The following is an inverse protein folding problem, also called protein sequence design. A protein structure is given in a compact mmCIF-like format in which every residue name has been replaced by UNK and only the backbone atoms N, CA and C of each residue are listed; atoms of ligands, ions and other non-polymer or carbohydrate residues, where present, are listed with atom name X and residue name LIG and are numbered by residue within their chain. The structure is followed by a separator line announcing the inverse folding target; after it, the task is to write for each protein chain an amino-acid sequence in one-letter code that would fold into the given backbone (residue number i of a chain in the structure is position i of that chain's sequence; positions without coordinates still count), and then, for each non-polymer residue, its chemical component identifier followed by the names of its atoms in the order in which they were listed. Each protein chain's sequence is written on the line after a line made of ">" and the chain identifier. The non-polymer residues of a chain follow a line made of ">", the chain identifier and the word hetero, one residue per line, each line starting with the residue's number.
data_IF_549119500317
#
_entry.id   IF_549119500317
#
_cell.length_a   1.000
_cell.length_b   1.000
_cell.length_c   1.000
_cell.angle_alpha   90.00
_cell.angle_beta   90.00
_cell.angle_gamma   90.00
#
_symmetry.space_group_name_H-M   'P 1'
#
loop_
_entity.id
_entity.type
_entity.pdbx_description
1 polymer ?
#
# COMPACT_ATOMS: atom_id res chain seq x y z
N UNK A 1 -44.45 -21.64 19.10
CA UNK A 1 -42.86 -22.12 19.64
C UNK A 1 -42.08 -20.74 19.38
N UNK A 2 -41.19 -20.01 20.33
CA UNK A 2 -40.23 -18.80 19.90
C UNK A 2 -39.43 -19.67 19.50
N UNK A 3 -38.40 -19.59 18.42
CA UNK A 3 -37.37 -19.97 18.53
C UNK A 3 -36.13 -18.58 19.06
N UNK A 4 -35.59 -19.12 19.73
CA UNK A 4 -34.07 -18.22 20.20
C UNK A 4 -33.31 -18.70 19.23
N UNK A 5 -33.07 -17.51 18.79
CA UNK A 5 -31.83 -17.10 18.12
C UNK A 5 -31.10 -16.63 19.15
N UNK A 6 -30.19 -17.77 19.57
CA UNK A 6 -28.96 -17.19 20.46
C UNK A 6 -28.19 -16.19 19.41
N UNK A 7 -28.34 -15.14 20.26
CA UNK A 7 -26.68 -14.28 19.47
C UNK A 7 -25.67 -14.92 19.27
N UNK A 8 -25.30 -14.86 18.56
CA UNK A 8 -24.10 -15.43 17.65
C UNK A 8 -22.98 -14.86 18.38
N UNK A 9 -22.15 -15.57 19.18
CA UNK A 9 -20.77 -15.45 19.47
C UNK A 9 -19.59 -14.47 18.19
N UNK A 10 -19.60 -13.00 18.92
CA UNK A 10 -19.12 -12.33 17.74
C UNK A 10 -17.47 -12.85 17.33
N UNK A 11 -16.65 -14.44 18.27
CA UNK A 11 -15.95 -14.69 17.79
C UNK A 11 -16.03 -15.84 16.83
N UNK A 12 -17.03 -16.35 16.53
CA UNK A 12 -17.54 -17.30 15.54
C UNK A 12 -18.55 -16.50 14.37
N UNK A 13 -18.41 -15.32 14.56
CA UNK A 13 -19.30 -14.82 13.47
C UNK A 13 -17.97 -14.41 12.81
N UNK A 14 -16.66 -13.49 13.13
CA UNK A 14 -15.22 -13.76 13.30
C UNK A 14 -14.94 -14.40 12.11
N UNK A 15 -15.26 -15.79 12.39
CA UNK A 15 -14.58 -16.65 11.98
C UNK A 15 -15.06 -17.36 10.56
N UNK A 16 -16.90 -17.26 10.86
CA UNK A 16 -17.60 -17.00 9.73
C UNK A 16 -17.57 -16.09 8.38
N UNK A 17 -17.24 -15.12 8.87
CA UNK A 17 -17.07 -13.69 7.86
C UNK A 17 -15.59 -14.56 7.39
N UNK A 18 -14.25 -14.62 7.75
CA UNK A 18 -13.34 -15.07 7.45
C UNK A 18 -13.59 -15.98 6.39
N UNK A 19 -14.21 -17.39 6.65
CA UNK A 19 -14.41 -18.41 6.25
C UNK A 19 -15.17 -18.33 4.58
N UNK A 20 -15.76 -17.12 4.73
CA UNK A 20 -16.94 -16.89 3.17
C UNK A 20 -16.28 -16.44 2.71
N UNK A 21 -14.89 -15.16 3.37
CA UNK A 21 -14.24 -14.39 1.92
C UNK A 21 -12.93 -15.02 1.69
N UNK A 22 -13.05 -16.77 1.94
CA UNK A 22 -11.67 -17.13 1.79
C UNK A 22 -12.39 -17.50 0.15
N UNK A 23 -11.53 -17.22 -0.83
CA UNK A 23 -11.14 -17.25 -2.10
C UNK A 23 -10.94 -18.44 -2.92
N UNK A 24 -9.97 -19.31 -2.18
CA UNK A 24 -9.19 -20.21 -2.94
C UNK A 24 -9.73 -21.84 -2.52
N UNK A 25 -10.85 -21.54 -1.69
CA UNK A 25 -11.94 -22.72 -1.54
C UNK A 25 -13.00 -22.86 -2.59
N UNK A 26 -13.35 -23.78 -3.18
CA UNK A 26 -14.80 -24.10 -3.86
C UNK A 26 -15.64 -23.47 -2.85
N UNK A 27 -16.83 -23.35 -3.33
CA UNK A 27 -18.11 -22.52 -2.33
C UNK A 27 -18.86 -24.07 -1.50
N UNK A 28 -18.96 -25.14 -2.48
CA UNK A 28 -19.30 -26.29 -1.39
C UNK A 28 -18.50 -26.61 -0.12
N UNK A 29 -17.14 -26.58 -0.26
CA UNK A 29 -16.31 -26.18 1.11
C UNK A 29 -16.56 -25.12 1.77
N UNK A 30 -17.03 -23.92 1.45
CA UNK A 30 -16.73 -23.11 2.31
C UNK A 30 -18.33 -23.15 3.38
N UNK A 31 -19.28 -23.35 2.40
CA UNK A 31 -20.68 -23.83 3.56
C UNK A 31 -20.21 -24.73 4.08
N UNK A 32 -19.62 -26.24 3.85
CA UNK A 32 -19.62 -27.16 4.52
C UNK A 32 -18.79 -27.05 5.98
N UNK A 33 -17.64 -25.83 5.89
CA UNK A 33 -16.68 -25.37 6.87
C UNK A 33 -17.32 -24.32 7.50
N UNK A 34 -18.73 -23.26 7.58
CA UNK A 34 -19.70 -22.46 7.57
C UNK A 34 -20.51 -23.12 8.05
N UNK A 35 -20.96 -24.44 7.60
CA UNK A 35 -22.29 -25.38 9.01
C UNK A 35 -21.65 -25.86 10.17
N UNK A 36 -20.33 -26.66 9.71
CA UNK A 36 -19.69 -26.93 10.82
C UNK A 36 -18.99 -26.11 11.64
N UNK A 37 -18.77 -24.67 12.16
CA UNK A 37 -18.60 -23.66 12.92
C UNK A 37 -19.58 -24.29 14.18
N UNK A 38 -20.77 -23.70 14.19
CA UNK A 38 -21.23 -23.78 15.49
C UNK A 38 -21.05 -25.42 16.29
N UNK A 39 -21.32 -26.44 15.05
CA UNK A 39 -20.93 -27.84 16.17
C UNK A 39 -19.20 -27.74 16.64
N UNK A 40 -18.20 -27.27 15.59
CA UNK A 40 -16.50 -27.71 15.98
C UNK A 40 -16.34 -26.58 16.79
N UNK A 41 -16.95 -25.32 17.03
CA UNK A 41 -15.93 -24.56 17.73
C UNK A 41 -17.01 -24.09 18.82
N UNK A 42 -18.08 -24.50 19.28
CA UNK A 42 -19.19 -24.57 19.87
C UNK A 42 -19.18 -25.83 21.34
N UNK A 43 -18.64 -26.64 20.67
CA UNK A 43 -18.11 -27.58 21.92
C UNK A 43 -16.56 -27.86 22.57
N UNK A 44 -16.72 -27.75 23.90
CA UNK A 44 -15.34 -27.79 24.30
C UNK A 44 -14.22 -28.64 23.72
N UNK A 45 -13.31 -28.25 23.74
CA UNK A 45 -11.69 -29.24 22.94
C UNK A 45 -11.94 -30.53 23.53
N UNK A 46 -12.31 -30.84 24.90
CA UNK A 46 -11.77 -32.64 25.43
C UNK A 46 -13.15 -32.80 25.10
N UNK A 47 -14.79 -32.49 24.55
CA UNK A 47 -15.81 -32.87 23.99
C UNK A 47 -15.70 -33.04 22.53
N UNK A 48 -14.80 -32.73 22.02
CA UNK A 48 -15.17 -32.69 20.63
C UNK A 48 -14.73 -34.05 20.16
N UNK A 49 -15.64 -34.32 19.02
CA UNK A 49 -15.51 -35.65 18.44
C UNK A 49 -14.11 -35.55 17.33
N UNK A 50 -13.28 -36.72 16.83
CA UNK A 50 -12.53 -36.57 15.76
C UNK A 50 -12.86 -35.92 14.94
N UNK A 51 -13.72 -35.89 14.44
CA UNK A 51 -14.27 -35.11 12.86
C UNK A 51 -14.12 -33.44 13.15
N UNK A 52 -15.26 -33.31 14.82
CA UNK A 52 -15.03 -32.17 14.62
C UNK A 52 -13.28 -31.15 15.10
N UNK A 53 -12.81 -31.88 16.01
CA UNK A 53 -11.27 -31.71 15.45
C UNK A 53 -10.36 -31.86 14.27
N UNK A 54 -10.68 -32.23 13.44
CA UNK A 54 -10.45 -32.44 11.92
C UNK A 54 -10.82 -31.20 11.35
N UNK A 55 -12.10 -30.87 11.54
CA UNK A 55 -13.11 -29.53 11.16
C UNK A 55 -12.06 -28.56 11.67
N UNK A 56 -11.69 -28.30 12.83
CA UNK A 56 -11.08 -27.08 13.77
C UNK A 56 -10.06 -26.84 12.47
N UNK A 57 -9.10 -27.94 12.39
CA UNK A 57 -7.78 -27.90 12.25
C UNK A 57 -7.71 -27.10 10.30
N UNK A 58 -8.99 -27.49 9.97
CA UNK A 58 -8.72 -27.14 8.41
C UNK A 58 -9.96 -25.45 8.55
N UNK A 59 -10.50 -25.29 9.22
CA UNK A 59 -10.65 -23.61 10.11
C UNK A 59 -9.63 -23.07 9.89
N UNK A 60 -8.87 -23.56 10.83
CA UNK A 60 -7.08 -22.82 11.14
C UNK A 60 -6.51 -22.58 9.92
N UNK A 61 -6.61 -23.32 9.06
CA UNK A 61 -5.62 -23.73 7.97
C UNK A 61 -6.05 -22.84 6.88
N UNK A 62 -7.26 -22.37 6.79
CA UNK A 62 -8.11 -21.64 5.88
C UNK A 62 -8.11 -20.11 6.68
N UNK A 63 -7.91 -19.63 7.81
CA UNK A 63 -7.66 -18.65 8.18
C UNK A 63 -6.49 -18.07 8.15
N UNK A 64 -5.57 -18.68 8.64
CA UNK A 64 -3.98 -18.84 8.30
C UNK A 64 -3.37 -18.58 7.32
N UNK A 65 -4.10 -19.18 6.48
CA UNK A 65 -3.86 -19.14 4.97
C UNK A 65 -4.56 -17.64 4.27
N UNK A 66 -5.66 -16.88 4.54
CA UNK A 66 -5.89 -15.62 4.49
C UNK A 66 -5.33 -14.45 5.13
N UNK A 67 -4.51 -14.40 6.44
CA UNK A 67 -3.61 -14.50 7.05
C UNK A 67 -2.53 -13.85 6.45
N UNK A 68 -2.07 -15.16 5.63
CA UNK A 68 -0.37 -14.94 5.36
C UNK A 68 -0.55 -13.92 3.51
N UNK A 69 -1.88 -14.30 2.86
CA UNK A 69 -2.18 -13.16 2.19
C UNK A 69 -2.28 -11.88 2.55
N UNK A 70 -2.95 -11.56 3.28
CA UNK A 70 -3.15 -9.79 3.85
C UNK A 70 -1.67 -9.21 4.09
N UNK A 71 -1.01 -10.30 5.41
CA UNK A 71 0.56 -9.90 5.09
C UNK A 71 1.14 -10.25 4.16
N UNK A 72 1.32 -10.78 3.33
CA UNK A 72 2.12 -10.82 1.51
C UNK A 72 1.63 -9.19 1.04
N UNK A 73 -0.25 -9.18 1.00
CA UNK A 73 -0.43 -7.89 0.25
C UNK A 73 -0.20 -6.34 0.74
N UNK A 74 0.03 -6.51 2.50
CA UNK A 74 0.50 -5.49 3.33
C UNK A 74 2.01 -5.30 2.70
N UNK A 75 2.78 -6.13 2.36
CA UNK A 75 4.43 -6.50 2.29
C UNK A 75 4.86 -5.22 1.06
N UNK A 76 3.73 -5.88 -0.21
CA UNK A 76 4.01 -5.82 -1.34
C UNK A 76 3.75 -4.39 -1.12
N UNK A 77 2.71 -3.66 -0.61
CA UNK A 77 1.95 -2.06 -1.18
C UNK A 77 2.82 -1.63 0.02
N UNK A 78 3.43 -2.13 0.84
CA UNK A 78 4.63 -1.00 1.42
C UNK A 78 5.94 -0.78 0.71
N UNK A 79 6.15 -1.67 0.09
CA UNK A 79 7.63 -1.88 -0.98
C UNK A 79 7.45 -0.94 -2.24
N UNK A 80 5.89 -1.08 -2.69
CA UNK A 80 5.45 -0.30 -3.56
C UNK A 80 5.29 1.33 -3.04
N UNK A 81 4.89 1.98 -1.38
CA UNK A 81 4.88 3.29 -1.04
C UNK A 81 6.22 3.62 -0.59
N UNK A 82 7.22 2.53 -0.49
CA UNK A 82 8.39 3.15 -0.13
C UNK A 82 9.48 3.25 -1.28
N UNK A 83 9.03 2.79 -2.53
CA UNK A 83 9.76 2.88 -3.63
C UNK A 83 9.25 4.05 -4.67
N UNK A 84 8.66 4.47 -4.61
CA UNK A 84 6.83 5.83 -4.46
C UNK A 84 7.74 6.92 -3.70
N UNK A 85 8.31 7.21 -2.78
CA UNK A 85 8.41 7.64 -1.91
C UNK A 85 10.62 7.99 -2.33
N UNK A 86 10.91 7.28 -2.50
CA UNK A 86 12.32 7.33 -2.96
C UNK A 86 12.03 7.71 -4.63
N UNK A 87 11.21 7.42 -5.32
CA UNK A 87 11.35 8.46 -6.36
C UNK A 87 11.05 9.71 -6.62
N UNK A 88 10.06 10.17 -5.41
CA UNK A 88 9.63 11.55 -5.37
C UNK A 88 10.94 12.49 -4.57
N UNK A 89 11.45 11.89 -3.63
CA UNK A 89 12.35 12.72 -3.57
C UNK A 89 13.60 12.72 -4.47
N UNK A 90 14.02 11.82 -5.33
CA UNK A 90 14.85 11.93 -6.49
C UNK A 90 14.59 13.19 -7.52
N UNK A 91 13.11 12.85 -7.71
CA UNK A 91 12.45 13.93 -8.42
C UNK A 91 12.44 15.56 -8.49
N UNK A 92 12.22 15.62 -6.43
CA UNK A 92 12.32 16.92 -5.86
C UNK A 92 13.30 16.84 -5.54
N UNK A 93 15.02 16.60 -5.60
CA UNK A 93 16.33 16.83 -5.86
C UNK A 93 16.91 17.66 -7.07
N UNK A 94 16.04 16.79 -8.15
CA UNK A 94 16.63 17.20 -9.71
C UNK A 94 15.84 18.42 -9.90
N UNK A 95 14.57 18.80 -9.39
CA UNK A 95 13.98 20.23 -9.48
C UNK A 95 14.64 20.95 -8.83
N UNK A 96 15.08 20.58 -7.54
CA UNK A 96 16.11 22.23 -7.15
C UNK A 96 17.55 22.25 -7.78
N UNK A 97 17.89 21.22 -8.10
CA UNK A 97 18.99 21.51 -9.08
C UNK A 97 19.48 21.86 -10.38
N UNK A 98 17.69 21.97 -11.00
CA UNK A 98 17.20 22.53 -12.12
C UNK A 98 16.96 23.67 -12.09
N UNK A 99 16.25 24.30 -10.88
CA UNK A 99 16.25 25.36 -10.66
C UNK A 99 17.19 26.54 -10.06
N UNK A 100 18.66 25.97 -9.43
CA UNK A 100 19.88 26.37 -9.20
C UNK A 100 20.24 26.83 -10.38
N UNK A 101 19.99 26.05 -11.14
CA UNK A 101 21.10 26.05 -12.40
C UNK A 101 20.61 27.14 -13.40
N UNK A 102 18.94 27.44 -13.74
CA UNK A 102 18.34 27.72 -14.23
C UNK A 102 18.51 29.52 -13.77
N UNK A 103 18.94 29.47 -12.40
CA UNK A 103 18.72 30.64 -11.83
C UNK A 103 20.07 31.78 -12.03
N UNK A 104 21.66 30.59 -11.90
CA UNK A 104 22.96 30.86 -12.38
C UNK A 104 22.95 31.33 -13.60
N UNK A 105 22.35 30.94 -14.56
CA UNK A 105 22.14 30.83 -15.53
C UNK A 105 21.98 32.63 -16.07
N UNK A 106 20.38 32.44 -15.65
CA UNK A 106 19.46 33.82 -15.61
C UNK A 106 20.49 34.96 -15.12
N UNK A 107 21.48 34.76 -14.18
CA UNK A 107 22.11 35.71 -14.24
C UNK A 107 23.69 36.05 -14.21
N UNK A 108 23.94 35.11 -15.19
CA UNK A 108 24.98 34.61 -15.96
C UNK A 108 24.74 36.08 -17.22
N UNK A 109 23.40 35.52 -17.77
CA UNK A 109 22.52 36.24 -19.04
C UNK A 109 22.65 37.61 -18.83
N UNK A 110 21.95 38.09 -17.60
CA UNK A 110 22.37 39.25 -16.96
C UNK A 110 23.25 40.05 -17.28
N UNK A 111 24.59 39.69 -16.52
CA UNK A 111 25.79 40.31 -16.16
C UNK A 111 25.92 40.31 -17.66
N UNK A 112 26.02 39.74 -18.38
CA UNK A 112 26.96 39.48 -19.74
C UNK A 112 25.91 40.72 -20.82
N UNK A 113 24.71 40.54 -20.63
CA UNK A 113 24.06 41.58 -21.29
C UNK A 113 24.57 42.89 -21.07
N UNK A 114 24.57 43.26 -20.10
CA UNK A 114 24.83 44.73 -19.10
C UNK A 114 26.40 45.24 -19.83
N UNK A 115 27.51 44.27 -19.32
CA UNK A 115 28.57 44.48 -20.46
C UNK A 115 28.73 44.63 -21.64
N UNK A 116 27.93 43.68 -22.48
CA UNK A 116 27.57 43.80 -24.31
C UNK A 116 27.10 45.17 -24.24
N UNK A 117 26.51 46.13 -23.39
CA UNK A 117 25.91 47.25 -23.80
C UNK A 117 26.88 48.31 -23.09
N UNK A 118 27.52 47.84 -21.96
CA UNK A 118 28.70 48.81 -22.05
C UNK A 118 29.94 48.89 -22.67
N UNK A 119 30.35 47.81 -23.41
CA UNK A 119 31.11 47.98 -24.40
C UNK A 119 30.73 48.33 -25.95
N UNK A 120 29.24 48.41 -25.86
CA UNK A 120 28.72 48.50 -27.23
C UNK A 120 28.64 50.41 -27.41
N UNK A 121 28.82 51.09 -26.05
CA UNK A 121 28.39 51.86 -25.50
C UNK A 121 29.92 52.96 -26.17
N UNK A 122 31.29 52.53 -25.33
CA UNK A 122 32.37 52.81 -25.53
C UNK A 122 32.76 52.96 -26.96
N UNK A 123 32.62 51.28 -27.58
CA UNK A 123 32.84 51.11 -28.97
C UNK A 123 32.22 52.62 -29.93
N UNK A 124 30.89 53.08 -29.71
CA UNK A 124 30.41 53.84 -30.41
C UNK A 124 31.01 55.38 -29.79
N UNK A 125 31.24 55.70 -28.33
CA UNK A 125 31.67 56.67 -28.33
C UNK A 125 33.64 56.89 -28.95
N UNK A 126 34.02 55.92 -29.23
CA UNK A 126 35.86 56.07 -29.38
C UNK A 126 35.44 56.30 -31.02
N UNK A 127 34.52 55.75 -31.77
CA UNK A 127 34.14 55.52 -33.13
C UNK A 127 33.95 57.42 -33.63
N UNK A 128 33.11 58.25 -32.70
CA UNK A 128 33.02 59.70 -32.99
C UNK A 128 34.08 60.46 -32.66
N UNK A 129 35.03 59.84 -32.18
CA UNK A 129 36.38 60.67 -31.65
C UNK A 129 37.30 60.48 -32.49
N UNK A 130 37.21 60.01 -33.36
CA UNK A 130 38.19 59.68 -34.97
C UNK A 130 37.56 60.55 -35.97
#
# INVERSE_FOLDING_TARGET
>A
PAEKKLKQDPLMAGVADAISQSQDLPESCRSMLLAAVPGCLGTPTEERHEHQTKLVAWIGDVISGIQARMQETVKEASAVEQKAAETKEGLDGKVHEAKATLQGKQEAVAAGSSSLADASAATAEAKRAL
#
